data_IF_817349637578
#
_entry.id   IF_817349637578
#
_cell.length_a   1.000
_cell.length_b   1.000
_cell.length_c   1.000
_cell.angle_alpha   90.00
_cell.angle_beta   90.00
_cell.angle_gamma   90.00
#
_symmetry.space_group_name_H-M   'P 1'
#
loop_
_entity.id
_entity.type
_entity.pdbx_description
1 polymer ?
#
# COMPACT_ATOMS: atom_id res chain seq x y z
N UNK A 1 -15.94 6.55 9.56
CA UNK A 1 -14.12 5.47 10.00
C UNK A 1 -13.40 6.14 8.81
N UNK A 2 -11.95 6.33 8.68
CA UNK A 2 -11.36 6.43 7.74
C UNK A 2 -10.87 5.55 6.83
N UNK A 3 -10.36 5.16 6.26
CA UNK A 3 -9.88 4.08 4.82
C UNK A 3 -8.52 4.71 4.60
N UNK A 4 -7.40 3.64 5.38
CA UNK A 4 -6.42 3.72 4.74
C UNK A 4 -5.50 2.61 4.10
N UNK A 5 -5.27 3.09 2.83
CA UNK A 5 -4.53 2.44 2.22
C UNK A 5 -3.08 1.97 2.85
N UNK A 6 -2.96 0.55 2.63
CA UNK A 6 -1.79 -0.38 3.59
C UNK A 6 -0.66 -0.25 2.08
N UNK A 7 0.20 0.36 2.39
CA UNK A 7 1.12 0.05 0.98
C UNK A 7 2.74 -0.92 2.01
N UNK A 8 2.87 -1.95 1.28
CA UNK A 8 3.81 -2.60 2.14
C UNK A 8 4.82 -3.39 0.85
N UNK A 9 6.04 -4.09 0.95
CA UNK A 9 7.30 -4.64 -0.09
C UNK A 9 6.14 -5.70 -0.23
N UNK A 10 6.30 -6.07 -1.95
CA UNK A 10 5.26 -7.37 -2.06
C UNK A 10 6.05 -8.51 -2.72
N UNK A 11 7.09 -8.06 -3.44
CA UNK A 11 8.30 -8.57 -4.38
C UNK A 11 9.07 -8.82 -3.64
N UNK A 12 9.92 -10.22 -4.04
CA UNK A 12 10.91 -11.09 -3.20
C UNK A 12 10.26 -12.10 -2.66
N UNK A 13 10.01 -11.92 -1.49
CA UNK A 13 9.25 -12.98 -0.53
C UNK A 13 7.99 -12.73 -0.51
N UNK A 14 6.81 -13.11 -1.50
CA UNK A 14 5.83 -12.76 -1.58
C UNK A 14 4.52 -13.04 -0.71
N UNK A 15 4.98 -14.76 -0.12
CA UNK A 15 4.14 -15.48 0.49
C UNK A 15 4.26 -14.81 2.57
N UNK A 16 5.31 -14.63 2.53
CA UNK A 16 6.62 -14.05 3.54
C UNK A 16 5.35 -12.73 4.16
N UNK A 17 5.51 -11.90 3.01
CA UNK A 17 5.00 -10.28 3.32
C UNK A 17 3.88 -10.45 3.11
N UNK A 18 2.86 -10.95 2.34
CA UNK A 18 1.44 -11.27 2.65
C UNK A 18 1.21 -11.69 4.06
N UNK A 19 1.91 -12.60 4.73
CA UNK A 19 1.64 -12.88 5.87
C UNK A 19 1.77 -11.85 6.87
N UNK A 20 2.63 -11.05 6.36
CA UNK A 20 3.16 -9.49 7.30
C UNK A 20 1.76 -8.80 7.17
N UNK A 21 1.35 -8.31 6.07
CA UNK A 21 0.46 -7.39 5.68
C UNK A 21 -0.72 -7.44 6.40
N UNK A 22 -1.22 -9.33 6.21
CA UNK A 22 -2.43 -10.00 7.30
C UNK A 22 -2.52 -9.65 8.83
N UNK A 23 -1.23 -9.83 9.01
CA UNK A 23 -0.62 -9.56 10.63
C UNK A 23 -1.36 -8.09 10.71
N UNK A 24 -0.75 -6.83 9.87
CA UNK A 24 -0.84 -5.48 10.03
C UNK A 24 -2.26 -4.77 9.97
N UNK A 25 -3.33 -5.62 9.31
CA UNK A 25 -4.31 -5.54 8.67
C UNK A 25 -5.36 -5.67 9.89
N UNK A 26 -4.69 -7.25 10.46
CA UNK A 26 -5.30 -7.85 12.20
C UNK A 26 -4.91 -6.92 12.90
N UNK A 27 -3.69 -5.94 13.04
CA UNK A 27 -3.54 -5.56 14.30
C UNK A 27 -4.51 -3.62 14.05
N UNK A 28 -4.78 -3.07 12.89
CA UNK A 28 -5.16 -2.14 12.80
C UNK A 28 -6.78 -2.41 13.35
N UNK A 29 -7.58 -3.57 13.02
CA UNK A 29 -8.85 -4.15 12.93
C UNK A 29 -9.20 -4.38 14.65
N UNK A 30 -8.33 -4.15 15.47
CA UNK A 30 -8.06 -4.74 16.45
C UNK A 30 -8.06 -3.58 17.97
N UNK A 31 -7.20 -2.61 17.13
CA UNK A 31 -6.56 -1.57 17.90
C UNK A 31 -7.12 -0.30 17.31
N UNK A 32 -7.28 0.14 16.11
CA UNK A 32 -8.18 1.23 15.55
C UNK A 32 -9.31 1.45 15.09
N UNK A 33 -10.13 1.73 16.15
CA UNK A 33 -11.81 1.12 16.04
C UNK A 33 -12.44 2.58 14.64
N UNK A 34 -11.99 3.27 14.53
CA UNK A 34 -12.53 4.49 13.26
C UNK A 34 -11.39 4.25 12.31
N UNK A 35 -10.61 3.09 11.84
CA UNK A 35 -9.82 2.93 10.61
C UNK A 35 -10.25 1.86 10.23
N UNK A 36 -10.36 1.80 8.97
CA UNK A 36 -10.71 0.43 7.70
C UNK A 36 -8.82 0.51 6.82
N UNK A 37 -8.41 -0.94 7.24
CA UNK A 37 -7.46 -1.26 6.55
C UNK A 37 -7.68 -1.48 5.04
N UNK A 38 -7.26 -0.92 4.72
CA UNK A 38 -7.86 -1.62 3.08
C UNK A 38 -6.39 -1.40 2.35
N UNK A 39 -6.48 -2.69 1.49
CA UNK A 39 -5.06 -3.32 0.68
C UNK A 39 -5.99 -4.33 -0.21
N UNK A 40 -6.42 -3.48 -1.52
CA UNK A 40 -7.43 -4.10 -2.46
C UNK A 40 -5.98 -4.68 -3.65
N UNK A 41 -4.85 -4.70 -3.45
CA UNK A 41 -4.28 -5.53 -4.24
C UNK A 41 -3.93 -6.81 -3.67
N UNK A 42 -4.03 -7.29 -2.43
CA UNK A 42 -4.25 -9.24 -2.42
C UNK A 42 -5.03 -9.74 -2.78
N UNK A 43 -6.35 -8.90 -3.94
CA UNK A 43 -7.21 -9.90 -4.05
C UNK A 43 -6.59 -10.00 -5.78
N UNK A 44 -5.72 -8.94 -6.45
CA UNK A 44 -5.20 -9.30 -7.37
C UNK A 44 -3.73 -10.20 -7.31
N UNK A 45 -2.67 -9.92 -6.13
CA UNK A 45 -1.76 -10.99 -5.95
C UNK A 45 -2.19 -12.45 -6.33
N UNK A 46 -3.42 -12.77 -6.01
CA UNK A 46 -3.93 -14.09 -5.94
C UNK A 46 -4.91 -14.31 -7.30
N UNK A 47 -5.01 -13.48 -7.75
CA UNK A 47 -6.53 -13.42 -9.07
C UNK A 47 -4.99 -13.20 -10.08
N UNK A 48 -4.38 -12.45 -10.22
CA UNK A 48 -3.59 -11.99 -11.46
C UNK A 48 -2.09 -13.10 -11.55
N UNK A 49 -1.45 -13.19 -12.65
CA UNK A 49 0.11 -13.18 -12.57
C UNK A 49 1.07 -12.03 -13.12
N UNK A 50 1.58 -11.73 -11.99
CA UNK A 50 2.49 -10.79 -12.26
C UNK A 50 3.28 -10.56 -13.66
N UNK A 51 4.40 -11.82 -13.56
CA UNK A 51 4.84 -12.26 -14.76
C UNK A 51 4.16 -12.04 -15.74
N UNK A 52 3.01 -11.95 -16.43
CA UNK A 52 2.16 -11.43 -17.46
C UNK A 52 1.70 -10.18 -17.47
N UNK A 53 3.09 -9.18 -18.59
CA UNK A 53 2.95 -7.56 -18.82
C UNK A 53 1.41 -6.88 -18.59
N UNK A 54 0.06 -7.86 -19.14
CA UNK A 54 -1.24 -7.19 -19.33
C UNK A 54 -1.57 -7.47 -18.27
N UNK A 55 -1.49 -8.96 -17.43
CA UNK A 55 -2.44 -9.02 -15.87
C UNK A 55 -1.72 -7.87 -14.73
N UNK A 56 -0.22 -7.81 -14.94
CA UNK A 56 0.42 -6.37 -14.20
C UNK A 56 -0.06 -5.70 -14.49
N UNK A 57 0.11 -4.61 -15.20
CA UNK A 57 -0.86 -3.23 -15.85
C UNK A 57 -2.12 -3.34 -15.67
N UNK A 58 -3.29 -4.04 -15.43
CA UNK A 58 -4.36 -4.43 -15.22
C UNK A 58 -4.45 -4.30 -13.93
N UNK A 59 -4.10 -4.76 -12.74
CA UNK A 59 -3.80 -4.48 -11.12
C UNK A 59 -3.17 -3.38 -11.06
N UNK A 60 -1.91 -2.21 -11.43
CA UNK A 60 -1.41 -1.31 -11.50
C UNK A 60 -2.86 -0.24 -11.99
N UNK A 61 -3.79 -0.62 -12.61
CA UNK A 61 -4.96 0.09 -13.08
C UNK A 61 -5.70 0.36 -12.22
N UNK A 62 -6.28 -1.01 -11.70
CA UNK A 62 -6.91 -1.09 -10.41
C UNK A 62 -7.05 -0.38 -9.26
N UNK A 63 -5.72 -0.22 -8.75
CA UNK A 63 -4.97 0.59 -7.63
C UNK A 63 -4.76 2.27 -8.11
N UNK A 64 -4.54 2.34 -9.01
CA UNK A 64 -4.85 3.76 -9.56
C UNK A 64 -6.21 4.18 -9.38
N UNK A 65 -7.58 3.59 -10.04
CA UNK A 65 -8.58 3.55 -9.96
C UNK A 65 -9.28 3.75 -8.86
N UNK A 66 -9.08 2.85 -7.80
CA UNK A 66 -9.28 3.45 -6.46
C UNK A 66 -8.70 4.25 -5.50
N UNK A 67 -7.26 5.20 -6.06
CA UNK A 67 -7.05 6.11 -5.48
C UNK A 67 -8.02 7.26 -6.29
N UNK A 68 -7.80 7.21 -7.55
CA UNK A 68 -8.62 8.50 -8.33
C UNK A 68 -10.31 8.84 -7.91
N UNK A 69 -10.78 7.87 -7.04
CA UNK A 69 -11.98 7.94 -6.60
C UNK A 69 -12.70 8.56 -5.74
N UNK A 70 -11.34 9.15 -4.93
CA UNK A 70 -11.67 9.95 -3.57
C UNK A 70 -12.15 8.91 -2.34
N UNK A 71 -12.36 7.67 -2.29
CA UNK A 71 -12.33 6.74 -1.09
C UNK A 71 -11.27 6.51 -0.06
N UNK A 72 -9.90 6.74 -0.40
CA UNK A 72 -8.87 6.61 0.40
C UNK A 72 -8.49 7.82 1.00
N UNK A 73 -8.57 7.94 2.07
CA UNK A 73 -8.05 9.10 2.91
C UNK A 73 -6.89 9.35 3.49
N UNK A 74 -6.17 7.86 3.82
CA UNK A 74 -4.63 8.17 3.64
C UNK A 74 -4.10 7.10 3.70
N UNK A 75 -2.54 7.42 2.78
CA UNK A 75 -1.66 6.24 2.41
C UNK A 75 -0.84 5.76 3.61
N UNK A 76 -0.53 4.83 4.14
CA UNK A 76 -0.22 4.12 5.76
C UNK A 76 1.45 3.65 4.57
N UNK A 77 2.42 3.59 4.89
CA UNK A 77 3.54 2.97 4.74
C UNK A 77 4.10 2.00 5.79
N UNK A 78 3.99 0.46 5.31
CA UNK A 78 4.54 -0.48 6.36
C UNK A 78 5.94 -0.94 5.65
N UNK A 79 6.74 -1.67 6.43
CA UNK A 79 7.85 -2.54 5.66
C UNK A 79 9.34 -1.84 6.62
N UNK A 80 9.79 -3.01 5.98
CA UNK A 80 11.78 -2.10 6.06
C UNK A 80 12.27 -1.78 5.17
N UNK A 81 11.25 -1.06 4.05
CA UNK A 81 11.84 -0.44 2.97
C UNK A 81 10.57 0.27 2.19
N UNK A 82 10.90 1.34 1.26
CA UNK A 82 10.41 1.83 0.80
C UNK A 82 10.13 1.07 -1.12
N UNK A 83 9.57 0.24 -1.11
CA UNK A 83 9.84 -0.46 -2.43
C UNK A 83 9.74 0.71 -3.87
N UNK A 84 9.32 -0.24 -5.61
CA UNK A 84 9.08 0.50 -6.28
C UNK A 84 7.92 0.59 -6.64
N UNK A 85 7.17 -0.32 -6.17
CA UNK A 85 5.52 -0.76 -6.19
C UNK A 85 5.01 0.66 -5.12
N UNK A 86 5.44 0.74 -3.86
CA UNK A 86 5.05 1.71 -2.77
C UNK A 86 5.49 3.32 -3.90
N UNK A 87 6.91 3.59 -4.21
CA UNK A 87 7.16 4.41 -4.49
C UNK A 87 5.98 5.07 -5.86
N UNK A 88 5.40 4.37 -6.17
CA UNK A 88 4.33 4.31 -7.23
C UNK A 88 3.25 5.11 -7.01
N UNK A 89 2.74 4.12 -5.78
CA UNK A 89 1.55 4.82 -4.83
C UNK A 89 2.28 6.27 -3.83
N UNK A 90 3.27 6.01 -3.41
CA UNK A 90 3.34 7.71 -2.72
C UNK A 90 3.29 8.81 -3.82
N UNK A 91 3.61 8.70 -4.96
CA UNK A 91 3.46 10.24 -6.40
C UNK A 91 1.90 9.56 -6.87
N UNK A 92 1.64 8.69 -6.77
CA UNK A 92 -0.07 8.76 -7.02
C UNK A 92 -0.57 9.77 -5.61
N UNK A 93 -0.27 9.09 -4.87
CA UNK A 93 -1.21 9.96 -3.32
C UNK A 93 -0.44 11.68 -2.75
N UNK A 94 0.96 11.96 -3.39
CA UNK A 94 1.01 13.20 -3.40
C UNK A 94 0.21 13.96 -4.59
N UNK A 95 0.13 13.44 -5.95
CA UNK A 95 -0.96 14.23 -6.41
C UNK A 95 -2.49 14.51 -6.71
N UNK A 96 -2.83 13.71 -5.60
CA UNK A 96 -4.34 13.58 -5.18
C UNK A 96 -4.11 14.59 -3.83
N UNK A 97 -3.43 14.78 -3.17
CA UNK A 97 -3.05 15.09 -1.81
C UNK A 97 -3.44 14.39 -0.56
N UNK A 98 -3.73 13.05 -0.93
CA UNK A 98 -3.55 12.22 0.11
C UNK A 98 -2.40 11.88 0.97
N UNK A 99 -3.04 12.25 2.67
CA UNK A 99 -2.00 12.10 3.62
C UNK A 99 -1.07 10.69 3.76
N UNK A 100 0.27 10.81 3.55
CA UNK A 100 1.04 9.92 3.74
C UNK A 100 1.81 9.96 5.22
N UNK A 101 1.67 8.87 5.46
CA UNK A 101 2.31 8.05 6.89
C UNK A 101 3.14 6.95 7.52
N UNK A 102 4.03 7.57 7.43
CA UNK A 102 4.78 6.52 7.30
C UNK A 102 4.88 6.21 9.37
N UNK A 103 4.41 4.43 8.43
CA UNK A 103 4.36 3.42 9.85
C UNK A 103 5.60 2.65 10.62
N UNK A 104 6.78 2.41 10.11
CA UNK A 104 7.95 2.47 10.49
C UNK A 104 9.31 2.83 10.75
N UNK A 105 10.38 2.78 11.26
CA UNK A 105 11.38 3.61 10.87
C UNK A 105 11.75 3.87 9.82
N UNK A 106 11.89 3.02 9.23
CA UNK A 106 12.74 2.21 8.15
C UNK A 106 11.70 3.56 7.01
N UNK A 107 10.58 2.84 6.59
CA UNK A 107 9.54 3.82 6.07
C UNK A 107 9.46 5.25 6.52
N UNK A 108 10.09 6.15 7.24
CA UNK A 108 9.90 7.01 7.40
C UNK A 108 11.31 8.18 7.48
N UNK A 109 12.09 7.21 7.83
CA UNK A 109 13.78 7.71 7.54
C UNK A 109 13.53 7.30 5.54
N UNK A 110 13.27 6.43 4.86
CA UNK A 110 13.10 6.72 3.52
C UNK A 110 12.12 7.35 3.04
N UNK A 111 10.87 7.81 3.41
CA UNK A 111 10.21 8.84 3.03
C UNK A 111 10.68 10.49 3.42
N UNK A 112 11.27 10.39 4.39
CA UNK A 112 11.96 11.94 4.60
C UNK A 112 13.51 12.24 3.28
N UNK A 113 14.09 11.20 2.91
CA UNK A 113 14.97 10.77 2.02
C UNK A 113 14.35 11.45 0.86
N UNK A 114 13.42 11.10 0.28
CA UNK A 114 12.57 11.37 -0.58
C UNK A 114 12.22 12.66 -0.89
N UNK A 115 12.20 13.31 0.11
CA UNK A 115 11.53 14.30 0.57
C UNK A 115 12.61 15.57 0.67
N UNK A 116 13.42 15.48 0.25
CA UNK A 116 15.12 16.57 0.26
C UNK A 116 15.53 16.52 -0.81
#
# INVERSE_FOLDING_TARGET
MKIAYIAHPISGDVEGNIKKIIVIVRLINLTEENVVPFVPYLADLYALNDNDPKERARGIKNDITLFINGAIDELRLYGSTISEGMTNEINLARSLNIPIVPMTIETKLELKEMLL
#
